data_IF_856863117812
#
_entry.id   IF_856863117812
#
_cell.length_a   1.000
_cell.length_b   1.000
_cell.length_c   1.000
_cell.angle_alpha   90.00
_cell.angle_beta   90.00
_cell.angle_gamma   90.00
#
_symmetry.space_group_name_H-M   'P 1'
#
loop_
_entity.id
_entity.type
_entity.pdbx_description
1 polymer ?
#
# COMPACT_ATOMS: atom_id res chain seq x y z
N UNK A 1 12.63 -0.83 0.82
CA UNK A 1 12.34 -1.53 0.24
C UNK A 1 11.78 -0.86 -1.32
N UNK A 2 11.40 -0.96 -2.77
CA UNK A 2 11.12 -0.41 -3.58
C UNK A 2 9.69 -0.39 -3.74
N UNK A 3 8.75 0.47 -3.77
CA UNK A 3 6.95 0.33 -4.07
C UNK A 3 7.13 1.25 -5.39
N UNK A 4 6.30 0.58 -6.60
CA UNK A 4 6.12 1.21 -7.43
C UNK A 4 5.10 1.65 -8.08
N UNK A 5 4.83 2.59 -8.57
CA UNK A 5 3.06 2.86 -9.02
C UNK A 5 3.14 2.99 -10.27
N UNK A 6 1.94 3.36 -10.96
CA UNK A 6 1.87 3.76 -12.26
C UNK A 6 0.63 5.03 -12.25
N UNK A 7 1.01 5.48 -13.58
CA UNK A 7 0.18 7.08 -13.12
C UNK A 7 -1.42 7.15 -12.96
N UNK A 8 -1.67 6.02 -13.55
CA UNK A 8 -3.19 4.97 -13.25
C UNK A 8 -3.84 5.12 -12.00
N UNK A 9 -2.35 4.58 -11.30
CA UNK A 9 -2.33 4.63 -9.47
C UNK A 9 -2.82 5.85 -8.89
N UNK A 10 -2.02 7.07 -9.19
CA UNK A 10 -2.32 8.48 -8.85
C UNK A 10 -3.71 8.67 -9.24
N UNK A 11 -4.17 8.71 -10.45
CA UNK A 11 -5.13 9.27 -10.86
C UNK A 11 -6.77 8.58 -9.75
N UNK A 12 -6.26 7.37 -9.62
CA UNK A 12 -7.52 7.01 -8.62
C UNK A 12 -7.67 6.92 -7.74
N UNK A 13 -5.97 7.27 -6.69
CA UNK A 13 -5.67 7.65 -5.31
C UNK A 13 -5.76 9.32 -5.51
N UNK A 14 -6.06 10.23 -6.13
CA UNK A 14 -6.57 11.10 -6.43
C UNK A 14 -8.27 11.49 -5.98
N UNK A 15 -9.13 10.54 -6.15
CA UNK A 15 -10.20 10.47 -6.36
C UNK A 15 -10.92 9.82 -5.01
N UNK A 16 -9.57 9.32 -4.50
CA UNK A 16 -10.64 8.83 -3.24
C UNK A 16 -10.73 9.99 -1.94
N UNK A 17 -11.53 9.31 -0.71
CA UNK A 17 -11.86 10.50 0.26
C UNK A 17 -10.79 10.70 1.28
N UNK A 18 -10.87 11.67 1.91
CA UNK A 18 -9.45 11.93 2.92
C UNK A 18 -9.16 10.77 3.81
N UNK A 19 -10.41 10.23 4.36
CA UNK A 19 -9.83 9.17 5.26
C UNK A 19 -9.14 8.05 5.22
N UNK A 20 -9.65 7.47 3.49
CA UNK A 20 -8.82 6.75 2.88
C UNK A 20 -7.65 6.47 2.29
N UNK A 21 -7.22 8.29 2.16
CA UNK A 21 -5.53 8.64 1.46
C UNK A 21 -4.90 8.42 3.13
N UNK A 22 -5.77 8.82 3.82
CA UNK A 22 -4.64 8.77 5.29
C UNK A 22 -4.63 7.11 5.67
N UNK A 23 -5.68 6.09 5.96
CA UNK A 23 -5.33 4.82 6.00
C UNK A 23 -4.33 4.46 5.08
N UNK A 24 -4.37 4.81 4.11
CA UNK A 24 -3.27 4.27 2.89
C UNK A 24 -2.06 4.91 3.18
N UNK A 25 -1.74 6.06 4.14
CA UNK A 25 -0.43 6.71 3.98
C UNK A 25 0.09 5.48 5.52
N UNK A 26 -1.11 5.40 6.13
CA UNK A 26 -0.92 4.90 7.42
C UNK A 26 0.15 3.62 7.30
N UNK A 27 -0.61 2.79 6.44
CA UNK A 27 -0.21 1.34 5.96
C UNK A 27 1.17 1.38 5.02
N UNK A 28 1.42 2.40 4.39
CA UNK A 28 2.91 2.54 3.40
C UNK A 28 3.84 2.82 4.34
N UNK A 29 3.38 3.89 5.63
CA UNK A 29 4.25 4.31 6.45
C UNK A 29 4.78 2.81 7.27
N UNK A 30 3.66 2.56 7.70
CA UNK A 30 4.05 0.77 8.84
C UNK A 30 4.72 -0.01 7.73
N UNK A 31 4.50 0.13 6.15
CA UNK A 31 5.09 -1.59 5.32
C UNK A 31 7.27 -0.68 5.25
N UNK A 32 7.01 0.40 5.17
CA UNK A 32 8.19 0.84 5.11
C UNK A 32 8.94 0.80 6.40
N UNK A 33 8.74 0.76 7.59
CA UNK A 33 9.13 0.44 9.09
C UNK A 33 9.38 -1.22 9.04
N UNK A 34 8.64 -1.76 8.82
CA UNK A 34 8.37 -3.21 9.11
C UNK A 34 7.34 -3.74 8.15
N UNK A 35 7.94 -4.71 7.40
CA UNK A 35 7.58 -5.20 6.11
C UNK A 35 6.38 -6.31 6.81
N UNK A 36 7.22 -6.80 7.29
CA UNK A 36 6.24 -7.96 8.41
C UNK A 36 5.74 -8.02 9.58
N UNK A 37 5.11 -6.90 9.08
CA UNK A 37 4.24 -6.10 10.53
C UNK A 37 2.98 -6.86 10.22
N UNK A 38 2.32 -7.31 11.64
CA UNK A 38 1.54 -8.36 11.48
C UNK A 38 0.01 -7.35 10.99
N UNK A 39 -0.26 -6.17 11.60
CA UNK A 39 -1.26 -5.51 11.18
C UNK A 39 -1.36 -4.75 9.15
N UNK A 40 -0.22 -5.29 8.63
CA UNK A 40 -0.61 -5.19 7.53
C UNK A 40 -1.12 -6.23 6.78
N UNK A 41 -1.39 -7.52 7.70
CA UNK A 41 -2.56 -8.54 7.42
C UNK A 41 -1.76 -8.76 5.25
N UNK A 42 -0.81 -8.42 4.89
CA UNK A 42 -0.56 -9.19 3.28
C UNK A 42 -0.63 -10.17 3.51
N UNK A 43 -1.23 -10.24 2.14
CA UNK A 43 -1.64 -11.63 1.47
C UNK A 43 -0.17 -11.93 0.37
N UNK A 44 0.50 -13.01 0.30
CA UNK A 44 1.16 -13.49 -0.96
C UNK A 44 0.38 -13.48 -2.08
N UNK A 45 0.99 -12.63 -3.04
CA UNK A 45 0.19 -12.88 -4.42
C UNK A 45 1.53 -13.03 -5.73
N UNK A 46 0.92 -14.31 -6.66
CA UNK A 46 1.74 -14.84 -7.63
C UNK A 46 1.77 -16.17 -7.65
N UNK A 47 2.36 -17.25 -8.48
CA UNK A 47 2.52 -18.30 -8.70
C UNK A 47 3.76 -18.46 -7.00
N UNK A 48 3.48 -19.77 -6.46
CA UNK A 48 4.55 -20.32 -6.49
C UNK A 48 4.89 -21.45 -7.03
N UNK A 49 5.97 -20.77 -8.43
CA UNK A 49 6.82 -22.18 -8.77
C UNK A 49 7.29 -22.18 -8.29
#
# INVERSE_FOLDING_TARGET
MKSLTTPDFWQCYANLPPYIKQQAKKAYRLWISNVFHRSLHFKKVGKNV
#
